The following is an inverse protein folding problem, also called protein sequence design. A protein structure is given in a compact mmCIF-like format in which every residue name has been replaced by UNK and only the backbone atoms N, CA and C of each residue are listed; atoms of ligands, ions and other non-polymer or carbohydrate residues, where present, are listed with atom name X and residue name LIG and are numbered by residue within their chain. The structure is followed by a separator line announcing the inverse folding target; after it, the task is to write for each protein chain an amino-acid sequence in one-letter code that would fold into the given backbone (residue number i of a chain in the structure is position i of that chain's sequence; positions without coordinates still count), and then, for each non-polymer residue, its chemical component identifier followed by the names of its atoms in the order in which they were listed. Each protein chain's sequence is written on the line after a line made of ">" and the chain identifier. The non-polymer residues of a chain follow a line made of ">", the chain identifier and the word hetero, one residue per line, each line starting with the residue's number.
data_IF_123271937269
#
_entry.id   IF_123271937269
#
_cell.length_a   1.000
_cell.length_b   1.000
_cell.length_c   1.000
_cell.angle_alpha   90.00
_cell.angle_beta   90.00
_cell.angle_gamma   90.00
#
_symmetry.space_group_name_H-M   'P 1'
#
loop_
_entity.id
_entity.type
_entity.pdbx_description
1 polymer ?
#
# COMPACT_ATOMS: atom_id res chain seq x y z
N UNK A 1 9.97 -29.64 -59.37
CA UNK A 1 10.46 -29.95 -58.25
C UNK A 1 11.02 -29.44 -57.10
N UNK A 2 10.76 -29.04 -56.01
CA UNK A 2 10.90 -27.94 -54.77
C UNK A 2 12.32 -27.74 -54.82
N UNK A 3 11.51 -25.87 -54.69
CA UNK A 3 12.22 -25.09 -53.54
C UNK A 3 11.83 -25.29 -51.96
N UNK A 4 13.09 -25.29 -50.75
CA UNK A 4 12.44 -24.25 -50.35
C UNK A 4 13.58 -23.41 -49.52
N UNK A 5 14.19 -22.17 -49.71
CA UNK A 5 13.17 -21.38 -48.98
C UNK A 5 13.52 -20.94 -47.22
N UNK A 6 14.68 -21.29 -47.08
CA UNK A 6 15.59 -21.09 -45.64
C UNK A 6 14.97 -19.78 -45.51
N UNK A 7 13.83 -19.53 -44.35
CA UNK A 7 13.88 -18.29 -43.77
C UNK A 7 14.64 -18.55 -42.18
N UNK A 8 15.12 -17.75 -41.90
CA UNK A 8 16.00 -17.80 -40.21
C UNK A 8 14.99 -17.07 -39.45
N UNK A 9 14.29 -17.72 -38.48
CA UNK A 9 13.76 -17.22 -37.17
C UNK A 9 14.22 -16.42 -36.44
N UNK A 10 14.88 -14.80 -36.31
CA UNK A 10 15.52 -14.33 -35.29
C UNK A 10 14.63 -14.66 -33.99
N UNK A 11 14.80 -15.52 -33.02
CA UNK A 11 13.85 -15.04 -31.60
C UNK A 11 14.49 -14.57 -31.10
N UNK A 12 13.87 -13.11 -31.01
CA UNK A 12 14.20 -12.30 -29.80
C UNK A 12 13.64 -12.63 -28.46
N UNK A 13 13.97 -12.94 -27.29
CA UNK A 13 13.42 -13.44 -26.32
C UNK A 13 13.64 -11.92 -25.55
N UNK A 14 12.20 -11.22 -25.61
CA UNK A 14 11.69 -10.09 -24.86
C UNK A 14 11.94 -10.41 -23.08
N UNK A 15 13.01 -10.14 -22.52
CA UNK A 15 12.65 -10.24 -21.54
C UNK A 15 11.85 -9.13 -21.10
N UNK A 16 10.56 -9.32 -20.25
CA UNK A 16 10.00 -8.10 -19.63
C UNK A 16 10.68 -8.00 -18.17
N UNK A 17 11.15 -7.22 -17.67
CA UNK A 17 11.29 -6.60 -16.63
C UNK A 17 10.26 -6.36 -15.84
N UNK A 18 9.69 -7.11 -14.92
CA UNK A 18 8.37 -6.69 -14.43
C UNK A 18 9.21 -5.99 -13.06
N UNK A 19 8.56 -4.56 -13.26
CA UNK A 19 8.78 -3.64 -12.02
C UNK A 19 8.06 -4.38 -10.99
N UNK A 20 8.52 -4.75 -9.94
CA UNK A 20 7.52 -4.53 -8.94
C UNK A 20 7.40 -3.26 -8.12
N UNK A 21 6.47 -2.71 -8.68
CA UNK A 21 5.36 -1.11 -8.16
C UNK A 21 5.59 -1.63 -6.37
N UNK A 22 6.33 -0.76 -5.77
CA UNK A 22 6.75 -0.96 -4.43
C UNK A 22 5.77 0.14 -4.12
N UNK A 23 5.06 -0.43 -3.30
CA UNK A 23 3.99 0.52 -2.67
C UNK A 23 5.38 1.70 -1.36
N UNK A 24 4.34 2.30 -1.04
CA UNK A 24 5.53 3.08 -0.49
C UNK A 24 4.67 4.09 0.61
N UNK A 25 5.84 5.03 1.41
CA UNK A 25 5.29 5.71 3.07
C UNK A 25 4.15 6.66 2.68
N UNK A 26 3.44 7.26 3.39
CA UNK A 26 2.36 7.99 3.35
C UNK A 26 2.85 9.40 4.23
N UNK A 27 1.97 10.32 4.37
CA UNK A 27 2.42 11.32 5.40
C UNK A 27 1.34 12.32 5.54
N UNK A 28 1.54 12.96 6.39
CA UNK A 28 0.74 14.03 7.01
C UNK A 28 -0.53 14.35 7.43
N UNK A 29 -1.75 15.02 7.48
CA UNK A 29 -2.77 14.80 8.24
C UNK A 29 -3.53 13.72 7.76
N UNK A 30 -4.57 12.83 8.67
CA UNK A 30 -5.54 12.05 8.44
C UNK A 30 -6.76 12.58 7.70
N UNK A 31 -6.74 12.39 6.60
CA UNK A 31 -7.89 12.63 6.00
C UNK A 31 -8.88 11.27 6.13
N UNK A 32 -9.06 10.43 6.10
CA UNK A 32 -9.98 9.52 6.63
C UNK A 32 -10.03 8.94 7.54
N UNK A 33 -10.66 8.68 8.60
CA UNK A 33 -10.35 7.38 9.54
C UNK A 33 -12.05 6.67 9.66
N UNK A 34 -11.68 5.51 9.33
CA UNK A 34 -13.19 4.58 9.06
C UNK A 34 -12.94 3.18 9.45
N UNK A 35 -13.78 2.95 10.90
CA UNK A 35 -13.71 1.46 11.54
C UNK A 35 -15.02 0.87 10.98
N UNK A 36 -14.60 -0.56 10.69
CA UNK A 36 -15.70 -1.75 10.45
C UNK A 36 -15.54 -2.82 11.35
N UNK A 37 -16.00 -2.64 12.68
CA UNK A 37 -15.34 -3.74 13.73
C UNK A 37 -14.18 -3.64 13.72
N UNK A 38 -13.33 -5.26 13.79
CA UNK A 38 -11.82 -4.89 13.73
C UNK A 38 -11.27 -4.38 12.80
N UNK A 39 -11.63 -3.60 11.48
CA UNK A 39 -10.76 -3.71 10.65
C UNK A 39 -10.72 -2.21 10.59
N UNK A 40 -9.90 -1.49 10.32
CA UNK A 40 -9.58 0.30 10.48
C UNK A 40 -9.41 0.45 9.15
N UNK A 41 -9.74 1.55 8.11
CA UNK A 41 -9.35 1.85 6.60
C UNK A 41 -8.87 3.71 7.12
N UNK A 42 -8.05 3.99 6.51
CA UNK A 42 -7.44 5.21 6.97
C UNK A 42 -6.56 6.00 5.96
N UNK A 43 -6.59 7.35 5.19
CA UNK A 43 -5.74 7.82 4.34
C UNK A 43 -4.92 9.12 5.07
N UNK A 44 -4.36 9.47 4.35
CA UNK A 44 -3.37 10.27 4.61
C UNK A 44 -3.40 11.57 3.77
N UNK A 45 -3.19 12.58 3.82
CA UNK A 45 -2.78 13.75 2.81
C UNK A 45 -1.62 13.63 1.71
N UNK A 46 -0.61 12.90 2.10
CA UNK A 46 0.23 13.01 1.04
C UNK A 46 0.52 11.53 1.21
N UNK A 47 0.46 10.80 -0.03
CA UNK A 47 1.03 8.99 0.02
C UNK A 47 1.14 8.74 -1.74
N UNK A 48 2.68 9.40 -2.15
CA UNK A 48 3.65 9.50 -3.43
C UNK A 48 3.20 8.12 -4.11
N UNK A 49 3.66 6.80 -3.15
CA UNK A 49 3.91 6.42 -4.16
C UNK A 49 2.96 4.95 -3.24
N UNK A 50 1.55 5.12 -4.24
CA UNK A 50 0.71 4.28 -3.85
C UNK A 50 0.99 3.03 -4.59
N UNK A 51 0.52 2.03 -3.59
CA UNK A 51 0.77 0.42 -4.68
C UNK A 51 -0.85 0.44 -5.18
N UNK A 52 -0.17 -0.48 -6.47
CA UNK A 52 -0.93 -0.85 -7.03
C UNK A 52 -2.63 -1.79 -6.93
N UNK A 53 -2.24 -1.93 -5.56
CA UNK A 53 -3.52 -2.81 -4.71
C UNK A 53 -4.27 -1.34 -4.09
N UNK A 54 -3.56 -0.38 -4.07
CA UNK A 54 -4.80 1.06 -3.29
C UNK A 54 -4.51 2.12 -4.08
N UNK A 55 -5.56 2.03 -5.17
CA UNK A 55 -5.57 2.75 -6.04
C UNK A 55 -5.89 3.95 -5.29
N UNK A 56 -6.42 4.24 -4.31
CA UNK A 56 -7.09 4.95 -3.31
C UNK A 56 -6.30 5.69 -2.39
N UNK A 57 -4.90 4.78 -2.58
CA UNK A 57 -3.86 4.94 -0.83
C UNK A 57 -4.30 5.11 0.07
N UNK A 58 -5.30 4.05 0.44
CA UNK A 58 -5.92 3.47 1.51
C UNK A 58 -4.83 2.80 2.22
N UNK A 59 -4.86 3.29 3.65
CA UNK A 59 -3.88 1.78 4.37
C UNK A 59 -5.06 1.23 5.49
N UNK A 60 -5.27 0.04 5.75
CA UNK A 60 -5.64 -0.98 6.77
C UNK A 60 -5.07 -1.53 7.81
N UNK A 61 -5.64 -1.19 8.78
CA UNK A 61 -4.93 -2.11 10.27
C UNK A 61 -6.30 -3.45 10.60
N UNK A 62 -5.97 -4.66 11.54
CA UNK A 62 -6.36 -5.24 11.91
C UNK A 62 -6.16 -4.72 13.32
N UNK A 63 -7.51 -3.92 14.06
CA UNK A 63 -7.44 -3.65 15.46
C UNK A 63 -8.17 -4.78 16.63
N UNK A 64 -7.74 -5.95 16.02
CA UNK A 64 -8.15 -7.35 16.72
C UNK A 64 -7.02 -7.67 17.52
N UNK A 65 -5.77 -7.83 16.76
CA UNK A 65 -4.09 -7.39 17.08
C UNK A 65 -3.73 -6.40 18.33
N UNK A 66 -2.44 -6.49 19.17
CA UNK A 66 -1.96 -5.61 19.74
C UNK A 66 -1.58 -4.62 18.62
N UNK A 67 -0.72 -4.98 17.87
CA UNK A 67 -0.13 -3.62 16.79
C UNK A 67 -1.22 -2.93 16.22
N UNK A 68 -1.97 -3.77 15.86
CA UNK A 68 -2.80 -2.69 15.25
C UNK A 68 -3.89 -1.65 16.20
N UNK A 69 -4.19 -2.59 17.51
CA UNK A 69 -5.15 -1.66 18.20
C UNK A 69 -3.68 -0.50 19.29
N UNK A 70 -2.85 -0.56 19.15
CA UNK A 70 -1.33 0.78 19.09
C UNK A 70 -1.45 1.35 18.03
N UNK A 71 -1.49 1.00 16.77
CA UNK A 71 -1.51 2.22 15.88
C UNK A 71 -2.64 2.64 15.72
N UNK A 72 -3.87 2.19 15.81
CA UNK A 72 -5.26 2.98 15.56
C UNK A 72 -5.26 3.74 16.72
N UNK A 73 -4.76 4.04 18.20
CA UNK A 73 -4.65 4.78 19.25
C UNK A 73 -3.75 5.92 18.89
N UNK A 74 -2.61 5.58 17.97
CA UNK A 74 -1.99 6.75 17.34
C UNK A 74 -2.63 7.16 16.39
N UNK A 75 -3.38 6.69 15.40
CA UNK A 75 -4.28 7.51 14.67
C UNK A 75 -5.68 8.52 15.17
N UNK A 76 -6.06 8.16 16.01
CA UNK A 76 -7.23 8.35 16.95
C UNK A 76 -6.47 9.86 17.70
N UNK A 77 -5.35 9.50 18.06
CA UNK A 77 -4.63 10.97 18.81
C UNK A 77 -4.18 11.81 17.89
N UNK A 78 -3.66 11.37 16.88
CA UNK A 78 -3.10 12.69 15.42
C UNK A 78 -4.21 13.46 15.21
N UNK A 79 -5.63 12.50 15.22
CA UNK A 79 -6.96 13.47 14.16
C UNK A 79 -7.26 14.20 15.82
N UNK A 80 -7.35 13.52 16.99
CA UNK A 80 -7.90 14.49 18.05
C UNK A 80 -6.87 15.86 18.77
N UNK A 81 -5.85 15.55 18.12
CA UNK A 81 -5.10 16.97 18.35
C UNK A 81 -4.35 17.44 17.05
N UNK A 82 -4.82 17.37 15.55
CA UNK A 82 -4.84 18.09 14.41
C UNK A 82 -3.00 17.89 14.36
N UNK A 83 -3.19 16.61 14.45
CA UNK A 83 -1.31 16.45 14.27
C UNK A 83 -0.98 15.41 13.19
N UNK A 84 -0.30 16.06 12.81
CA UNK A 84 0.41 15.01 11.08
C UNK A 84 0.89 13.73 11.62
N UNK A 85 0.71 12.88 11.12
CA UNK A 85 1.49 11.35 10.53
C UNK A 85 2.72 10.86 10.33
N UNK A 86 3.53 9.94 10.34
CA UNK A 86 4.40 9.55 9.16
C UNK A 86 3.86 7.91 9.03
N UNK A 87 3.49 6.92 8.29
CA UNK A 87 3.13 6.08 8.03
C UNK A 87 4.33 5.25 7.34
N UNK A 88 5.02 4.07 7.86
CA UNK A 88 5.79 3.48 7.78
C UNK A 88 5.22 2.16 6.62
N UNK A 89 4.59 2.10 5.37
CA UNK A 89 4.43 0.96 4.67
C UNK A 89 4.81 -0.20 4.62
N UNK A 90 4.51 -1.71 5.00
CA UNK A 90 5.03 -2.82 4.77
C UNK A 90 5.00 -3.46 3.80
N UNK A 91 4.57 -2.89 2.47
CA UNK A 91 4.62 -2.71 1.24
C UNK A 91 3.68 -4.28 0.76
N UNK A 92 2.84 -4.56 1.76
CA UNK A 92 2.35 -6.16 1.92
C UNK A 92 0.90 -5.88 1.94
N UNK A 93 -0.38 -6.97 1.49
CA UNK A 93 -1.60 -6.79 1.47
C UNK A 93 -1.91 -7.98 2.26
N UNK A 94 -3.22 -7.61 3.26
CA UNK A 94 -3.89 -8.17 3.82
C UNK A 94 -4.69 -9.10 2.76
N UNK A 95 -4.60 -10.06 2.96
CA UNK A 95 -5.67 -11.13 2.06
C UNK A 95 -6.65 -11.10 2.53
N UNK A 96 -7.48 -10.68 3.76
CA UNK A 96 -8.24 -10.31 4.14
C UNK A 96 -8.88 -8.95 3.82
N UNK A 97 -8.27 -8.15 3.55
CA UNK A 97 -8.89 -6.76 2.89
C UNK A 97 -8.17 -6.50 1.41
N UNK A 98 -9.65 -6.28 0.41
CA UNK A 98 -8.93 -5.86 -0.67
C UNK A 98 -8.72 -4.27 -0.87
N UNK A 99 -7.94 -3.49 -1.62
CA UNK A 99 -7.49 -2.67 -2.36
C UNK A 99 -7.20 -1.46 -0.91
N UNK A 100 -6.20 -2.01 -0.39
CA UNK A 100 -5.98 -1.25 0.72
C UNK A 100 -4.13 -2.19 1.41
N UNK A 101 -3.20 -1.30 1.74
CA UNK A 101 -1.95 -1.76 2.14
C UNK A 101 -1.84 -1.53 3.45
N UNK A 102 -1.20 -2.86 4.28
CA UNK A 102 -0.58 -2.52 5.96
C UNK A 102 0.29 -1.89 5.92
N UNK A 103 0.36 -0.98 6.82
CA UNK A 103 1.30 -0.67 7.65
C UNK A 103 2.00 -0.75 7.67
N UNK A 104 3.79 -1.16 8.51
CA UNK A 104 4.59 -1.80 9.01
C UNK A 104 3.90 -0.82 10.97
N UNK A 105 4.22 0.25 10.44
CA UNK A 105 3.79 1.35 11.99
C UNK A 105 3.60 2.54 12.21
N UNK A 106 2.93 3.25 12.37
CA UNK A 106 2.88 4.51 12.50
C UNK A 106 3.06 5.39 13.60
N UNK A 107 3.47 6.23 13.25
CA UNK A 107 4.06 7.53 14.31
C UNK A 107 3.18 9.17 14.01
N UNK A 108 2.83 9.59 15.29
CA UNK A 108 2.69 11.08 15.31
C UNK A 108 4.37 11.91 15.05
N UNK A 109 4.39 12.93 13.93
CA UNK A 109 5.58 13.53 13.66
C UNK A 109 5.24 15.02 14.24
N UNK A 110 6.28 15.34 14.89
CA UNK A 110 6.51 16.12 16.01
C UNK A 110 5.53 17.88 15.45
#
# INVERSE_FOLDING_TARGET
>A
MKNPSTRLIALATLCTLSSAAMAGDGSGLITKLTAYGSVVVFSVADHATKAPCSPDGAFVIDASTADGKTMYATLLTAVSTDKPVFIYSSNSYPSWWANSESPHSVTITP
#
